data_IF_610284538496
#
_entry.id   IF_610284538496
#
_cell.length_a   1.000
_cell.length_b   1.000
_cell.length_c   1.000
_cell.angle_alpha   90.00
_cell.angle_beta   90.00
_cell.angle_gamma   90.00
#
_symmetry.space_group_name_H-M   'P 1'
#
loop_
_entity.id
_entity.type
_entity.pdbx_description
1 polymer ?
#
# COMPACT_ATOMS: atom_id res chain seq x y z
N UNK A 1 -10.76 -13.26 -33.16
CA UNK A 1 -9.88 -12.20 -32.95
C UNK A 1 -10.94 -10.93 -33.10
N UNK A 2 -11.59 -10.29 -33.72
CA UNK A 2 -12.77 -9.13 -33.77
C UNK A 2 -13.51 -8.86 -32.55
N UNK A 3 -13.79 -10.18 -31.48
CA UNK A 3 -15.01 -9.92 -30.48
C UNK A 3 -13.83 -9.16 -29.05
N UNK A 4 -12.24 -9.26 -29.55
CA UNK A 4 -11.68 -9.36 -29.01
C UNK A 4 -11.19 -7.42 -28.67
N UNK A 5 -11.21 -6.98 -29.85
CA UNK A 5 -10.94 -5.20 -29.88
C UNK A 5 -12.23 -4.53 -29.94
N UNK A 6 -13.61 -5.40 -29.98
CA UNK A 6 -14.79 -4.38 -29.38
C UNK A 6 -14.63 -3.94 -27.99
N UNK A 7 -14.73 -5.54 -26.82
CA UNK A 7 -14.67 -5.40 -25.54
C UNK A 7 -13.44 -3.87 -24.92
N UNK A 8 -12.48 -4.22 -25.75
CA UNK A 8 -11.16 -3.43 -25.08
C UNK A 8 -11.68 -1.87 -25.67
N UNK A 9 -12.18 -1.73 -26.97
CA UNK A 9 -12.77 -0.01 -27.55
C UNK A 9 -13.71 0.39 -26.40
N UNK A 10 -14.48 -0.42 -26.13
CA UNK A 10 -15.81 0.23 -25.46
C UNK A 10 -15.35 0.37 -24.08
N UNK A 11 -14.32 -0.65 -22.93
CA UNK A 11 -13.92 -0.13 -21.75
C UNK A 11 -13.08 1.24 -21.69
N UNK A 12 -12.22 1.56 -22.84
CA UNK A 12 -11.96 2.52 -23.14
C UNK A 12 -11.98 4.01 -23.19
N UNK A 13 -13.66 3.80 -23.97
CA UNK A 13 -14.18 4.94 -24.20
C UNK A 13 -15.48 5.13 -23.24
N UNK A 14 -15.62 4.19 -22.10
CA UNK A 14 -16.44 4.41 -20.85
C UNK A 14 -15.37 5.17 -19.80
N UNK A 15 -14.24 5.25 -19.37
CA UNK A 15 -13.22 5.61 -18.91
C UNK A 15 -12.73 7.22 -19.50
N UNK A 16 -13.29 7.55 -20.54
CA UNK A 16 -12.39 8.76 -21.49
C UNK A 16 -13.92 9.61 -20.79
N UNK A 17 -14.59 9.64 -20.17
CA UNK A 17 -15.67 10.36 -19.87
C UNK A 17 -15.81 10.78 -18.07
N UNK A 18 -15.17 9.90 -17.19
CA UNK A 18 -14.30 10.72 -16.40
C UNK A 18 -13.09 11.26 -16.14
N UNK A 19 -13.54 12.92 -16.11
CA UNK A 19 -11.69 13.34 -16.31
C UNK A 19 -11.05 13.12 -15.19
N UNK A 20 -10.12 12.78 -15.19
CA UNK A 20 -9.21 11.84 -14.34
C UNK A 20 -9.05 13.26 -13.43
N UNK A 21 -9.22 13.54 -12.22
CA UNK A 21 -8.78 14.13 -11.35
C UNK A 21 -7.35 14.45 -10.90
N UNK A 22 -6.00 14.69 -11.46
CA UNK A 22 -5.16 14.15 -10.91
C UNK A 22 -4.43 15.84 -10.38
N UNK A 23 -4.08 16.03 -8.75
CA UNK A 23 -3.18 16.96 -8.37
C UNK A 23 -2.21 17.43 -7.97
N UNK A 24 -1.29 18.16 -8.17
CA UNK A 24 0.18 18.51 -7.81
C UNK A 24 0.25 19.38 -6.75
N UNK A 25 1.66 19.69 -6.46
CA UNK A 25 2.00 20.97 -5.73
C UNK A 25 0.92 22.19 -5.75
N UNK A 26 0.50 22.43 -7.14
CA UNK A 26 0.04 23.70 -7.43
C UNK A 26 -1.65 23.78 -7.33
N UNK A 27 -2.10 22.77 -6.13
CA UNK A 27 -3.64 22.44 -6.51
C UNK A 27 -3.61 22.46 -4.49
N UNK A 28 -2.42 22.50 -3.95
CA UNK A 28 -2.26 22.15 -2.43
C UNK A 28 -2.52 23.92 -2.07
N UNK A 29 -3.42 23.98 -1.21
CA UNK A 29 -3.62 25.35 -0.43
C UNK A 29 -2.47 25.51 0.88
N UNK A 30 -1.78 26.18 0.89
CA UNK A 30 -0.38 26.26 1.66
C UNK A 30 -1.18 26.66 3.05
N UNK A 31 -2.10 27.01 3.05
CA UNK A 31 -2.47 27.58 4.55
C UNK A 31 -2.83 26.15 5.49
N UNK A 32 -3.42 25.60 4.51
CA UNK A 32 -4.49 24.02 5.60
C UNK A 32 -2.73 23.44 5.84
N UNK A 33 -3.41 23.42 7.02
CA UNK A 33 -2.54 22.84 8.05
C UNK A 33 -1.33 23.24 8.94
N UNK A 34 -1.33 24.61 8.44
CA UNK A 34 -0.36 25.50 8.88
C UNK A 34 -0.44 25.67 10.58
N UNK A 35 0.38 25.76 11.00
CA UNK A 35 1.02 25.47 12.37
C UNK A 35 -0.45 24.36 13.45
N UNK A 36 -0.83 23.45 12.45
CA UNK A 36 -1.46 22.95 13.13
C UNK A 36 -0.37 21.59 13.66
N UNK A 37 -1.07 20.73 14.47
CA UNK A 37 0.08 19.56 15.12
C UNK A 37 -0.82 18.41 14.60
N UNK A 38 0.00 17.62 14.10
CA UNK A 38 -0.43 16.72 12.94
C UNK A 38 0.03 14.84 14.80
N UNK A 39 -0.62 14.34 14.68
CA UNK A 39 -0.46 13.24 16.23
C UNK A 39 -0.07 12.02 14.80
N UNK A 40 0.67 11.13 14.32
CA UNK A 40 0.95 10.12 13.76
C UNK A 40 0.70 8.67 14.69
N UNK A 41 -0.10 7.88 14.96
CA UNK A 41 -0.54 7.32 15.68
C UNK A 41 -0.25 5.54 14.56
N UNK A 42 0.95 5.21 15.38
CA UNK A 42 1.95 4.14 14.54
C UNK A 42 3.19 4.39 14.39
N UNK A 43 4.17 3.38 14.50
CA UNK A 43 5.21 3.76 14.17
C UNK A 43 6.04 2.69 13.25
N UNK A 44 4.97 1.77 12.30
CA UNK A 44 5.90 0.88 11.36
C UNK A 44 5.79 1.64 10.13
N UNK A 45 5.71 0.78 8.73
CA UNK A 45 6.59 1.01 7.32
C UNK A 45 5.79 2.50 7.11
N UNK A 46 4.45 2.81 7.06
CA UNK A 46 4.14 3.95 6.79
C UNK A 46 4.47 4.72 7.90
N UNK A 47 3.80 4.67 9.01
CA UNK A 47 4.03 6.12 9.78
C UNK A 47 5.06 6.18 10.33
N UNK A 48 6.43 5.26 10.09
CA UNK A 48 7.70 6.40 10.14
C UNK A 48 7.53 6.85 8.93
N UNK A 49 7.82 6.60 7.65
CA UNK A 49 7.55 7.11 6.52
C UNK A 49 6.76 8.66 6.78
N UNK A 50 5.60 8.83 7.00
CA UNK A 50 4.59 9.80 7.00
C UNK A 50 5.44 10.70 7.94
N UNK A 51 5.96 10.26 8.85
CA UNK A 51 6.22 11.18 9.94
C UNK A 51 6.99 11.91 10.09
N UNK A 52 8.17 10.75 9.17
CA UNK A 52 9.77 11.45 8.55
C UNK A 52 9.82 12.34 7.89
N UNK A 53 8.73 12.63 6.69
CA UNK A 53 8.38 13.29 5.55
C UNK A 53 7.60 14.56 5.70
N UNK A 54 6.47 14.30 7.02
CA UNK A 54 6.04 15.39 7.13
C UNK A 54 7.06 16.51 8.26
N UNK A 55 7.93 15.68 9.22
CA UNK A 55 8.58 16.83 9.72
C UNK A 55 9.74 17.12 8.73
N UNK A 56 10.06 16.75 8.13
CA UNK A 56 11.39 17.17 7.16
C UNK A 56 10.65 18.17 6.03
N UNK A 57 9.01 18.17 6.40
CA UNK A 57 8.44 19.44 5.59
C UNK A 57 8.36 20.31 6.71
N UNK A 58 8.59 20.68 7.60
CA UNK A 58 8.42 21.27 8.40
C UNK A 58 6.59 21.66 9.13
N UNK A 59 6.17 20.75 9.34
CA UNK A 59 4.80 20.33 9.96
C UNK A 59 5.31 19.91 11.34
N UNK A 60 4.39 20.31 12.60
CA UNK A 60 4.91 20.33 14.35
C UNK A 60 3.83 18.51 14.00
N UNK A 61 5.18 17.55 14.15
CA UNK A 61 4.82 16.28 14.26
C UNK A 61 4.96 15.66 15.43
N UNK A 62 3.65 14.83 16.39
CA UNK A 62 3.60 14.15 17.53
C UNK A 62 3.98 12.78 16.75
N UNK A 63 4.32 11.69 17.39
CA UNK A 63 4.27 10.19 17.39
C UNK A 63 3.32 9.64 18.41
N UNK A 64 2.51 8.61 18.18
CA UNK A 64 1.89 8.42 19.49
C UNK A 64 1.58 6.58 19.30
N UNK A 65 2.77 6.55 20.37
CA UNK A 65 3.05 5.37 20.43
C UNK A 65 3.43 4.63 21.88
N UNK A 66 2.95 3.18 21.96
CA UNK A 66 3.24 2.65 23.34
C UNK A 66 4.25 2.80 23.66
N UNK A 67 4.93 2.78 25.07
CA UNK A 67 6.22 2.35 25.17
C UNK A 67 6.88 1.14 24.58
N UNK A 68 7.72 1.24 24.05
CA UNK A 68 8.35 -0.57 23.56
C UNK A 68 9.37 0.23 22.69
N UNK A 69 9.75 -0.80 21.36
CA UNK A 69 10.32 -0.43 20.56
C UNK A 69 10.36 0.67 19.54
N UNK A 70 8.77 0.40 19.20
CA UNK A 70 8.68 1.64 18.47
C UNK A 70 8.88 3.04 18.81
N UNK A 71 8.54 3.17 20.06
CA UNK A 71 8.78 4.21 21.02
C UNK A 71 10.31 4.79 20.77
N UNK A 72 11.14 4.06 20.90
CA UNK A 72 12.32 4.30 20.93
C UNK A 72 13.30 4.26 19.90
N UNK A 73 12.39 3.84 18.92
CA UNK A 73 12.62 4.23 17.25
C UNK A 73 12.82 5.61 16.96
N UNK A 74 11.15 5.75 16.79
CA UNK A 74 10.91 7.28 17.14
C UNK A 74 11.68 8.32 17.65
N UNK A 75 11.94 8.22 18.70
CA UNK A 75 12.50 8.76 19.52
C UNK A 75 14.24 8.90 18.77
N UNK A 76 15.07 8.06 18.74
CA UNK A 76 16.32 8.26 17.79
C UNK A 76 16.15 8.72 16.52
N UNK A 77 15.14 8.21 15.72
CA UNK A 77 14.69 9.30 14.60
C UNK A 77 14.65 10.66 14.66
N UNK A 78 14.73 11.43 15.99
CA UNK A 78 14.17 12.89 16.26
C UNK A 78 13.32 13.31 16.64
N UNK A 79 12.27 12.61 16.37
CA UNK A 79 10.94 13.16 16.24
C UNK A 79 10.37 13.10 18.14
N UNK A 80 9.48 14.08 18.02
CA UNK A 80 8.44 14.41 19.53
C UNK A 80 7.62 12.48 19.89
N UNK A 81 8.21 11.63 20.72
CA UNK A 81 7.18 10.85 20.97
C UNK A 81 6.32 11.08 22.05
N UNK A 82 4.85 10.61 22.24
CA UNK A 82 4.28 10.34 23.69
C UNK A 82 3.17 9.46 23.37
N UNK A 83 2.80 8.95 24.39
CA UNK A 83 1.72 7.81 24.91
C UNK A 83 0.45 8.34 23.57
N UNK A 84 -0.13 7.32 23.08
CA UNK A 84 -1.54 7.83 22.06
C UNK A 84 -2.31 9.03 22.41
N UNK A 85 -2.63 8.68 23.85
CA UNK A 85 -3.26 9.45 24.79
C UNK A 85 -3.16 10.62 24.41
N UNK A 86 -1.97 11.15 24.91
CA UNK A 86 -1.22 12.44 24.91
C UNK A 86 -0.69 12.75 23.70
N UNK A 87 -0.43 12.39 22.40
CA UNK A 87 -0.17 12.47 21.46
C UNK A 87 -1.51 13.38 21.04
N UNK A 88 -2.70 13.01 20.57
CA UNK A 88 -3.73 13.18 20.34
C UNK A 88 -4.38 14.66 21.22
N UNK A 89 -3.97 15.15 22.20
CA UNK A 89 -4.59 16.24 22.77
C UNK A 89 -4.11 17.49 21.71
N UNK A 90 -4.86 18.40 21.59
CA UNK A 90 -4.87 19.11 20.57
C UNK A 90 -3.92 19.06 19.15
N UNK A 91 -4.02 17.96 18.73
CA UNK A 91 -4.15 17.65 17.61
C UNK A 91 -5.00 18.15 16.66
N UNK A 92 -4.66 18.62 15.26
CA UNK A 92 -5.86 19.12 14.51
C UNK A 92 -6.42 18.21 13.51
N UNK A 93 -5.05 17.11 13.55
CA UNK A 93 -5.13 16.22 12.38
C UNK A 93 -4.48 14.31 13.52
N UNK A 94 -5.05 13.94 13.25
CA UNK A 94 -4.87 12.40 13.61
C UNK A 94 -4.91 11.66 12.75
N UNK A 95 -3.53 10.84 12.19
CA UNK A 95 -3.18 9.77 11.37
C UNK A 95 -2.67 8.40 12.05
N UNK A 96 -4.21 7.60 11.70
CA UNK A 96 -4.45 6.93 12.16
C UNK A 96 -3.46 5.21 11.75
N UNK A 97 -1.65 4.90 11.42
CA UNK A 97 -1.25 4.72 11.24
C UNK A 97 -0.94 3.44 12.16
N UNK A 98 -1.64 2.52 12.62
CA UNK A 98 -1.49 1.44 13.49
C UNK A 98 -2.28 0.30 12.20
N UNK A 99 -1.74 -0.96 12.42
CA UNK A 99 -2.37 -2.13 11.93
C UNK A 99 -3.88 -1.83 12.29
N UNK A 100 -4.65 -2.29 10.48
CA UNK A 100 -6.05 -2.14 10.72
C UNK A 100 -6.76 -3.17 11.71
N UNK A 101 -6.23 -4.33 12.35
CA UNK A 101 -7.33 -4.68 13.07
C UNK A 101 -7.06 -4.79 14.45
N UNK A 102 -6.30 -3.47 15.04
CA UNK A 102 -5.87 -2.85 16.47
C UNK A 102 -6.21 -1.29 16.16
N UNK A 103 -7.09 -0.60 14.74
CA UNK A 103 -7.55 0.56 14.66
C UNK A 103 -8.71 1.06 15.26
N UNK A 104 -9.54 -0.04 15.28
CA UNK A 104 -10.80 0.03 16.06
C UNK A 104 -10.89 0.19 17.89
N UNK A 105 -9.73 -0.76 18.13
CA UNK A 105 -9.74 -0.49 19.31
C UNK A 105 -9.40 0.73 19.98
N UNK A 106 -7.83 0.94 19.55
CA UNK A 106 -7.20 2.27 19.54
C UNK A 106 -8.35 3.68 19.18
N UNK A 107 -9.54 3.69 18.31
CA UNK A 107 -10.06 4.48 18.29
C UNK A 107 -11.44 4.73 19.24
N UNK A 108 -11.96 3.94 19.66
CA UNK A 108 -12.86 3.56 21.20
C UNK A 108 -12.35 4.48 22.03
N UNK A 109 -10.77 3.92 22.32
CA UNK A 109 -9.62 4.01 23.18
C UNK A 109 -9.86 5.84 23.82
N UNK A 110 -9.65 6.32 22.32
CA UNK A 110 -8.56 7.74 21.84
C UNK A 110 -9.81 8.81 21.27
N UNK A 111 -10.79 8.48 21.22
CA UNK A 111 -12.25 8.95 20.70
C UNK A 111 -12.55 10.43 21.22
N UNK A 112 -12.68 10.08 22.60
CA UNK A 112 -13.14 11.61 23.76
C UNK A 112 -12.16 12.22 23.75
N UNK A 113 -10.71 12.21 23.36
CA UNK A 113 -9.65 13.18 23.45
C UNK A 113 -9.20 13.82 22.28
N UNK A 114 -10.09 13.25 20.91
CA UNK A 114 -9.84 14.36 20.09
C UNK A 114 -10.95 15.71 20.09
N UNK A 115 -10.11 16.24 19.52
CA UNK A 115 -10.76 18.16 19.06
C UNK A 115 -11.76 18.18 18.11
N UNK A 116 -12.80 19.25 18.93
CA UNK A 116 -13.84 18.94 17.65
C UNK A 116 -13.41 19.32 16.34
N UNK A 117 -13.93 19.14 15.03
CA UNK A 117 -13.53 19.55 14.11
C UNK A 117 -11.94 18.95 13.63
N UNK A 118 -11.11 18.01 14.22
CA UNK A 118 -10.32 17.72 13.53
C UNK A 118 -10.71 16.74 12.59
N UNK A 119 -9.21 16.10 12.06
CA UNK A 119 -9.34 15.20 10.86
C UNK A 119 -8.46 14.26 11.10
N UNK A 120 -9.29 13.06 11.17
CA UNK A 120 -9.24 11.74 11.03
C UNK A 120 -8.73 11.02 9.94
N UNK A 121 -7.56 10.39 9.93
CA UNK A 121 -6.61 10.32 8.65
C UNK A 121 -6.80 8.96 8.52
N UNK A 122 -6.78 7.97 7.79
CA UNK A 122 -6.34 6.86 7.50
C UNK A 122 -5.53 6.65 5.79
N UNK A 123 -4.42 4.91 6.15
CA UNK A 123 -3.87 5.75 4.88
C UNK A 123 -4.13 3.96 4.09
N UNK A 124 -5.53 3.27 4.71
CA UNK A 124 -5.82 2.18 3.94
C UNK A 124 -7.36 2.50 4.30
N UNK A 125 -8.44 2.06 3.47
CA UNK A 125 -9.85 2.70 3.56
C UNK A 125 -10.42 1.94 4.57
N UNK A 126 -9.74 0.12 4.96
CA UNK A 126 -10.81 -0.77 5.27
C UNK A 126 -11.62 -1.00 6.56
N UNK A 127 -10.64 0.15 7.70
CA UNK A 127 -12.11 0.03 8.69
C UNK A 127 -13.39 0.81 8.50
N UNK A 128 -12.97 1.74 7.48
CA UNK A 128 -14.27 3.13 7.34
C UNK A 128 -15.32 2.31 6.57
N UNK A 129 -14.68 1.84 5.38
CA UNK A 129 -15.74 0.57 4.01
C UNK A 129 -16.15 -0.23 4.55
N UNK A 130 -15.39 -1.06 5.34
CA UNK A 130 -16.54 -2.30 6.12
C UNK A 130 -16.88 -2.25 7.63
N UNK A 131 -17.36 -0.52 7.44
CA UNK A 131 -18.04 -0.09 9.18
C UNK A 131 -17.54 -0.82 10.40
N UNK A 132 -16.18 -0.81 10.69
CA UNK A 132 -15.68 -1.31 11.40
C UNK A 132 -15.26 0.24 13.00
N UNK A 133 -15.19 1.46 11.96
CA UNK A 133 -14.99 2.60 12.81
C UNK A 133 -16.18 3.53 12.26
N UNK A 134 -16.72 3.66 12.81
CA UNK A 134 -17.97 4.87 12.61
C UNK A 134 -17.41 6.06 13.46
N UNK A 135 -16.94 7.23 12.84
CA UNK A 135 -16.35 8.33 13.15
C UNK A 135 -17.12 9.15 13.75
N UNK A 136 -16.75 9.94 15.10
CA UNK A 136 -17.88 10.89 15.46
C UNK A 136 -17.99 11.90 14.04
N UNK A 137 -19.65 12.81 14.44
CA UNK A 137 -19.71 13.29 13.10
C UNK A 137 -19.44 14.50 13.32
N UNK A 138 -18.62 14.89 13.94
CA UNK A 138 -18.16 16.47 14.11
C UNK A 138 -16.46 16.33 13.69
N UNK A 139 -16.05 15.28 12.93
CA UNK A 139 -14.75 14.79 12.42
C UNK A 139 -14.51 14.87 11.14
N UNK A 140 -13.80 15.70 10.60
CA UNK A 140 -13.59 15.45 9.08
C UNK A 140 -12.41 13.98 8.96
N UNK A 141 -13.07 12.90 8.06
CA UNK A 141 -12.91 11.80 7.44
C UNK A 141 -12.09 11.96 6.16
N UNK A 142 -10.57 11.52 6.12
CA UNK A 142 -10.29 11.61 5.10
C UNK A 142 -9.57 10.13 4.70
N UNK A 143 -9.08 9.68 3.47
CA UNK A 143 -7.81 8.97 2.89
C UNK A 143 -7.00 9.34 2.50
N UNK A 144 -5.38 9.00 2.76
CA UNK A 144 -4.15 9.48 2.05
C UNK A 144 -3.71 8.26 2.23
N UNK A 145 -3.46 7.69 0.75
CA UNK A 145 -3.25 6.06 0.67
C UNK A 145 -1.92 6.25 -0.19
N UNK A 146 -0.58 6.51 0.22
CA UNK A 146 0.72 6.23 -0.68
C UNK A 146 0.37 4.57 -1.59
N UNK A 147 0.86 4.86 -2.98
CA UNK A 147 0.70 3.65 -3.69
C UNK A 147 1.97 3.07 -3.73
N UNK A 148 2.38 2.83 -2.61
CA UNK A 148 3.60 2.13 -2.22
C UNK A 148 4.14 1.70 -0.96
N UNK A 149 5.11 0.62 -0.45
CA UNK A 149 5.08 -0.01 0.78
C UNK A 149 6.13 1.54 1.91
N UNK A 150 6.04 1.94 2.70
CA UNK A 150 6.42 3.02 3.47
C UNK A 150 8.10 3.39 3.15
N UNK A 151 8.60 2.12 3.17
CA UNK A 151 10.19 2.68 3.08
C UNK A 151 10.33 3.22 1.67
N UNK A 152 9.89 3.00 0.78
CA UNK A 152 9.59 3.33 -0.51
C UNK A 152 9.10 4.95 -0.77
N UNK A 153 8.05 5.35 0.18
CA UNK A 153 7.88 6.85 0.58
C UNK A 153 8.42 7.38 1.16
N UNK A 154 9.80 6.95 2.05
CA UNK A 154 10.80 7.73 2.75
C UNK A 154 11.46 8.13 1.33
N UNK A 155 12.16 7.06 1.08
CA UNK A 155 13.40 6.46 0.05
C UNK A 155 13.12 7.77 -1.12
N UNK A 156 11.81 7.58 -1.91
CA UNK A 156 11.34 8.95 -2.96
C UNK A 156 11.38 10.39 -2.23
N UNK A 157 11.15 10.30 -1.06
CA UNK A 157 10.86 11.57 -0.75
C UNK A 157 12.19 12.74 -0.39
N UNK A 158 13.57 11.66 0.35
CA UNK A 158 14.87 12.14 0.64
C UNK A 158 15.40 11.93 -0.66
N UNK A 159 14.72 11.69 -1.97
CA UNK A 159 15.35 11.65 -3.37
C UNK A 159 14.63 13.06 -3.64
N UNK A 160 13.89 14.03 -3.46
CA UNK A 160 13.13 14.80 -3.86
C UNK A 160 11.91 14.14 -5.12
N UNK A 161 11.27 13.30 -4.93
CA UNK A 161 10.32 12.45 -5.53
C UNK A 161 9.63 12.28 -4.92
N UNK A 162 8.31 11.39 -4.88
CA UNK A 162 7.07 10.98 -4.43
C UNK A 162 6.64 10.09 -5.10
N UNK A 163 5.75 9.27 -4.16
CA UNK A 163 5.13 8.07 -4.24
C UNK A 163 3.62 8.77 -5.07
N UNK A 164 3.23 8.18 -5.97
CA UNK A 164 1.53 9.20 -5.93
C UNK A 164 0.61 8.23 -4.93
N UNK A 165 -0.40 8.95 -4.97
CA UNK A 165 -1.01 8.76 -3.51
C UNK A 165 -3.11 9.19 -4.45
N UNK A 166 -3.49 8.09 -3.26
CA UNK A 166 -5.22 8.01 -3.89
C UNK A 166 -5.80 8.98 -2.46
N UNK A 167 -6.40 10.25 -2.58
CA UNK A 167 -7.14 10.82 -1.72
C UNK A 167 -8.62 10.36 -1.57
N UNK A 168 -9.28 10.46 -0.77
CA UNK A 168 -11.13 10.31 -0.35
C UNK A 168 -11.57 11.19 0.61
N UNK A 169 -12.66 11.48 0.57
CA UNK A 169 -13.14 12.26 1.97
C UNK A 169 -14.78 11.38 2.00
N UNK A 170 -14.43 10.73 3.30
CA UNK A 170 -15.51 10.03 3.58
C UNK A 170 -16.47 11.17 4.49
N UNK A 171 -16.43 12.10 5.62
CA UNK A 171 -17.04 13.35 6.10
C UNK A 171 -16.09 14.54 6.22
N UNK A 172 -16.98 15.88 6.25
CA UNK A 172 -16.72 16.72 5.47
C UNK A 172 -17.25 17.80 6.52
N UNK A 173 -17.60 18.07 7.59
CA UNK A 173 -18.23 19.18 8.96
C UNK A 173 -17.37 20.39 8.09
N UNK A 174 -16.27 20.14 8.63
CA UNK A 174 -15.16 21.53 8.78
C UNK A 174 -15.60 22.14 7.04
N UNK A 175 -15.71 21.55 6.17
CA UNK A 175 -15.69 21.80 5.20
C UNK A 175 -14.03 21.89 4.61
N UNK A 176 -13.36 21.44 5.20
CA UNK A 176 -11.69 21.46 5.13
C UNK A 176 -10.98 20.42 4.60
N UNK A 177 -12.00 19.02 4.94
CA UNK A 177 -11.23 17.87 4.73
C UNK A 177 -10.72 17.67 3.20
N UNK A 178 -10.89 18.03 2.41
CA UNK A 178 -10.02 17.98 1.49
C UNK A 178 -8.26 18.50 0.86
N UNK A 179 -8.97 19.95 1.73
CA UNK A 179 -7.53 21.18 1.32
C UNK A 179 -6.48 20.42 2.97
N UNK A 180 -6.92 20.13 3.85
CA UNK A 180 -6.34 19.11 4.70
C UNK A 180 -5.58 17.80 4.76
N UNK A 181 -6.66 16.88 3.62
CA UNK A 181 -5.94 15.84 2.82
C UNK A 181 -4.83 16.14 2.16
N UNK A 182 -4.59 17.47 1.23
CA UNK A 182 -3.87 17.45 -0.14
C UNK A 182 -2.68 18.01 0.57
N UNK A 183 -2.79 19.09 1.12
CA UNK A 183 -1.62 19.71 2.33
C UNK A 183 -0.97 18.46 3.09
N UNK A 184 -1.34 17.20 3.55
CA UNK A 184 -0.86 15.84 4.21
C UNK A 184 0.20 15.47 3.00
N UNK A 185 -0.80 15.33 1.91
CA UNK A 185 0.29 14.36 0.81
C UNK A 185 0.74 15.39 0.32
N UNK A 186 0.97 16.46 0.15
CA UNK A 186 1.95 16.80 -0.01
C UNK A 186 3.07 17.35 0.72
N UNK A 187 2.82 17.31 2.09
CA UNK A 187 3.99 17.03 3.43
C UNK A 187 4.49 15.83 3.24
N UNK A 188 4.00 14.58 2.56
CA UNK A 188 4.65 13.45 2.50
C UNK A 188 5.18 13.00 1.05
N UNK A 189 4.98 13.79 0.14
CA UNK A 189 5.75 13.91 -1.16
C UNK A 189 5.30 13.16 -2.26
N UNK A 190 3.84 13.05 -1.87
CA UNK A 190 3.27 12.89 -2.55
C UNK A 190 2.70 13.65 -4.13
N UNK A 191 2.25 14.61 -3.58
CA UNK A 191 2.09 15.86 -4.86
C UNK A 191 3.00 16.08 -6.01
N UNK A 192 4.18 15.33 -5.73
CA UNK A 192 5.47 14.87 -6.24
C UNK A 192 5.30 13.63 -7.56
N UNK A 193 4.82 12.86 -7.04
CA UNK A 193 4.03 11.48 -8.00
C UNK A 193 2.76 11.90 -8.61
N UNK A 194 2.06 13.07 -7.74
CA UNK A 194 0.50 13.00 -8.50
C UNK A 194 -0.19 12.46 -6.94
N UNK A 195 -1.35 13.38 -7.27
CA UNK A 195 -2.54 12.59 -5.98
C UNK A 195 -3.91 13.05 -6.87
N UNK A 196 -4.25 11.81 -6.56
CA UNK A 196 -5.59 10.93 -7.49
C UNK A 196 -6.43 11.26 -6.58
N UNK A 197 -8.01 11.76 -6.94
CA UNK A 197 -9.05 11.99 -5.74
C UNK A 197 -9.90 10.53 -6.41
N UNK A 198 -10.22 9.29 -5.52
CA UNK A 198 -10.90 7.93 -5.33
C UNK A 198 -12.16 8.64 -4.23
N UNK A 199 -12.73 7.38 -4.02
CA UNK A 199 -13.12 6.61 -2.79
C UNK A 199 -13.02 5.87 -1.73
N UNK A 200 -13.10 6.03 -0.63
CA UNK A 200 -12.93 4.59 0.26
C UNK A 200 -13.45 3.11 -0.01
N UNK A 201 -14.75 2.96 -0.58
CA UNK A 201 -14.44 1.67 -1.17
C UNK A 201 -13.84 1.31 -2.68
N UNK A 202 -13.41 2.51 -3.42
CA UNK A 202 -12.96 2.16 -4.21
C UNK A 202 -11.38 2.04 -4.33
N UNK A 203 -10.82 2.64 -3.51
CA UNK A 203 -9.35 2.64 -2.43
C UNK A 203 -9.28 1.29 -1.99
N UNK A 204 -10.21 0.91 -0.91
CA UNK A 204 -9.99 -0.46 -0.38
C UNK A 204 -10.59 -1.58 -0.80
N UNK A 205 -11.00 -2.13 -1.94
CA UNK A 205 -11.53 -2.94 -2.88
C UNK A 205 -10.53 -3.44 -3.87
N UNK A 206 -9.71 -1.67 -4.55
CA UNK A 206 -9.02 -2.07 -5.45
C UNK A 206 -7.62 -2.53 -4.89
N UNK A 207 -7.28 -2.09 -3.29
CA UNK A 207 -5.95 -2.33 -3.30
C UNK A 207 -6.12 -3.49 -2.29
N UNK A 208 -7.16 -3.97 -1.79
CA UNK A 208 -7.04 -5.97 -1.33
C UNK A 208 -7.06 -6.33 -2.26
N UNK A 209 -7.84 -6.23 -3.63
CA UNK A 209 -7.89 -7.25 -5.36
C UNK A 209 -6.21 -6.87 -5.36
N UNK A 210 -5.72 -5.41 -5.58
CA UNK A 210 -3.88 -5.98 -6.35
C UNK A 210 -3.04 -6.73 -5.59
N UNK A 211 -3.02 -6.60 -4.10
CA UNK A 211 -2.04 -7.43 -3.02
C UNK A 211 -2.59 -9.17 -2.99
N UNK A 212 -3.93 -9.13 -3.13
CA UNK A 212 -3.89 -10.81 -3.01
C UNK A 212 -4.30 -11.57 -4.45
N UNK A 213 -4.55 -10.48 -5.73
CA UNK A 213 -4.65 -10.91 -6.92
C UNK A 213 -3.22 -11.28 -7.84
N UNK A 214 -2.79 -10.23 -7.62
CA UNK A 214 -1.48 -9.39 -8.21
C UNK A 214 -0.68 -9.38 -7.62
N UNK A 215 -0.19 -8.73 -7.00
CA UNK A 215 1.00 -7.83 -6.15
C UNK A 215 1.62 -8.91 -5.27
N UNK A 216 1.05 -8.83 -4.25
CA UNK A 216 1.58 -10.27 -3.07
C UNK A 216 1.14 -11.78 -3.41
N UNK A 217 -0.05 -11.59 -3.59
CA UNK A 217 -0.50 -13.42 -3.96
C UNK A 217 -0.36 -13.90 -5.02
N UNK A 218 -0.67 -13.09 -5.95
CA UNK A 218 -0.41 -13.71 -7.44
C UNK A 218 0.88 -14.02 -7.80
N UNK A 219 1.84 -12.75 -8.11
CA UNK A 219 3.45 -12.54 -7.86
C UNK A 219 3.72 -13.84 -7.41
N UNK A 220 3.75 -14.30 -5.99
CA UNK A 220 4.33 -15.04 -5.20
C UNK A 220 4.29 -16.57 -5.69
N UNK A 221 3.03 -16.69 -6.07
CA UNK A 221 2.77 -17.97 -6.20
C UNK A 221 3.22 -18.15 -7.44
N UNK A 222 3.03 -17.50 -8.73
CA UNK A 222 3.93 -17.00 -9.97
C UNK A 222 5.10 -17.92 -9.52
N UNK A 223 6.33 -17.43 -8.49
CA UNK A 223 7.21 -17.41 -8.78
C UNK A 223 7.37 -18.38 -7.95
N UNK A 224 6.90 -19.04 -6.75
CA UNK A 224 6.88 -20.30 -6.15
C UNK A 224 6.42 -21.62 -7.56
N UNK A 225 5.63 -21.85 -8.07
CA UNK A 225 5.17 -22.81 -9.37
C UNK A 225 6.41 -22.85 -10.11
N UNK A 226 6.90 -21.66 -10.64
CA UNK A 226 7.42 -21.51 -11.44
C UNK A 226 9.13 -22.52 -11.02
N UNK A 227 9.62 -21.79 -10.08
CA UNK A 227 10.51 -22.37 -9.47
C UNK A 227 10.73 -24.40 -9.10
N UNK A 228 9.58 -24.14 -8.13
CA UNK A 228 9.27 -26.01 -8.30
C UNK A 228 8.67 -26.69 -9.39
N UNK A 229 8.48 -26.29 -10.12
CA UNK A 229 8.73 -26.90 -11.57
C UNK A 229 9.64 -27.07 -12.19
N UNK A 230 10.89 -26.10 -12.10
CA UNK A 230 12.11 -26.29 -12.55
C UNK A 230 12.87 -27.17 -11.58
N UNK A 231 12.43 -27.36 -10.80
CA UNK A 231 13.66 -28.18 -9.35
C UNK A 231 12.93 -29.73 -9.41
N UNK A 232 11.64 -29.91 -9.84
CA UNK A 232 10.59 -30.99 -9.91
C UNK A 232 11.25 -31.75 -11.15
N UNK A 233 11.75 -31.11 -12.30
CA UNK A 233 12.65 -31.49 -13.77
C UNK A 233 14.05 -31.36 -13.18
N UNK A 234 14.61 -31.64 -12.36
CA UNK A 234 15.71 -31.57 -12.05
C UNK A 234 16.63 -30.62 -11.89
N UNK A 235 16.08 -29.62 -12.40
CA UNK A 235 17.79 -28.82 -12.49
C UNK A 235 17.87 -27.85 -11.41
N UNK A 236 18.94 -26.81 -11.75
CA UNK A 236 19.32 -26.93 -10.06
C UNK A 236 18.72 -25.61 -9.30
N UNK A 237 18.37 -26.08 -7.98
CA UNK A 237 17.78 -24.72 -7.48
C UNK A 237 18.10 -23.23 -7.62
N UNK A 238 19.79 -23.02 -7.49
CA UNK A 238 20.09 -21.37 -7.64
C UNK A 238 19.84 -21.27 -8.99
N UNK A 239 19.48 -21.80 -10.15
CA UNK A 239 19.48 -21.52 -11.74
C UNK A 239 17.84 -21.57 -11.39
N UNK A 240 16.73 -22.23 -10.81
CA UNK A 240 15.84 -22.17 -10.95
C UNK A 240 15.19 -20.30 -9.73
N UNK A 241 15.73 -20.21 -8.76
CA UNK A 241 15.85 -19.10 -7.77
C UNK A 241 15.90 -17.99 -8.98
N UNK A 242 17.35 -18.13 -9.96
CA UNK A 242 17.51 -16.51 -10.53
C UNK A 242 16.46 -16.60 -11.63
N UNK A 243 15.76 -17.35 -12.35
CA UNK A 243 15.39 -17.59 -13.86
C UNK A 243 13.89 -16.77 -13.20
N UNK A 244 13.21 -17.68 -11.83
CA UNK A 244 11.70 -17.66 -11.44
C UNK A 244 11.56 -16.09 -10.47
N UNK A 245 12.55 -15.54 -9.76
CA UNK A 245 12.81 -14.85 -8.60
C UNK A 245 13.37 -13.13 -8.88
N UNK A 246 14.54 -13.44 -8.88
CA UNK A 246 15.88 -12.90 -8.95
C UNK A 246 15.63 -11.84 -10.07
N UNK A 247 15.67 -12.45 -11.66
CA UNK A 247 15.04 -12.03 -12.85
C UNK A 247 14.36 -11.21 -13.24
N UNK A 248 12.66 -11.76 -12.39
CA UNK A 248 11.74 -11.24 -12.14
C UNK A 248 11.32 -9.82 -12.14
N UNK A 249 12.46 -9.29 -10.96
CA UNK A 249 12.41 -7.75 -10.19
C UNK A 249 13.16 -6.78 -11.35
N UNK A 250 13.74 -7.55 -12.63
CA UNK A 250 14.79 -6.59 -13.51
C UNK A 250 13.40 -6.10 -14.92
N UNK A 251 12.96 -7.77 -15.13
CA UNK A 251 11.72 -7.35 -16.41
C UNK A 251 10.43 -6.23 -15.36
N UNK A 252 10.31 -6.49 -14.25
CA UNK A 252 9.24 -5.89 -13.63
C UNK A 252 9.44 -4.08 -13.29
N UNK A 253 10.86 -3.88 -13.47
CA UNK A 253 11.61 -2.53 -13.41
C UNK A 253 11.18 -1.88 -15.21
N UNK A 254 11.46 -2.58 -16.11
CA UNK A 254 11.18 -2.86 -17.33
C UNK A 254 9.55 -2.14 -17.61
N UNK A 255 8.78 -2.70 -16.71
CA UNK A 255 7.22 -2.71 -16.75
C UNK A 255 6.95 -1.87 -16.21
N UNK A 256 7.34 -1.14 -15.20
CA UNK A 256 7.49 0.08 -14.23
C UNK A 256 7.94 1.51 -14.96
N UNK A 257 8.76 1.35 -15.63
CA UNK A 257 9.74 2.29 -16.27
C UNK A 257 8.61 2.81 -17.53
N UNK A 258 8.58 1.79 -18.40
CA UNK A 258 7.84 2.22 -19.85
C UNK A 258 6.60 1.26 -19.93
N UNK A 259 6.25 -0.21 -19.39
CA UNK A 259 5.16 -0.38 -19.58
C UNK A 259 5.40 -1.81 -20.67
N UNK A 260 4.44 -2.24 -21.13
CA UNK A 260 4.86 -3.43 -21.84
C UNK A 260 5.63 -2.94 -23.05
N UNK A 261 5.46 -2.04 -23.52
CA UNK A 261 6.23 -1.29 -24.34
C UNK A 261 7.63 -1.57 -24.49
N UNK A 262 7.96 -1.07 -23.01
CA UNK A 262 9.63 -0.96 -23.01
C UNK A 262 9.68 -2.17 -22.81
N UNK A 263 9.07 -2.84 -21.92
CA UNK A 263 9.65 -4.49 -21.32
C UNK A 263 9.71 -5.20 -22.71
N UNK A 264 9.41 -5.06 -23.80
CA UNK A 264 9.22 -5.50 -25.15
C UNK A 264 10.18 -4.96 -26.14
N UNK A 265 10.75 -4.07 -25.89
CA UNK A 265 12.02 -3.17 -26.05
C UNK A 265 13.22 -3.60 -26.34
N UNK A 266 13.56 -3.94 -24.77
CA UNK A 266 14.68 -4.65 -24.00
C UNK A 266 14.58 -6.47 -23.88
N UNK A 267 13.74 -6.95 -24.19
CA UNK A 267 13.69 -8.84 -24.06
C UNK A 267 13.94 -9.13 -25.99
N UNK A 268 14.57 -10.04 -25.70
CA UNK A 268 15.03 -10.97 -27.22
C UNK A 268 13.84 -11.33 -27.87
N UNK A 269 13.60 -11.60 -28.96
CA UNK A 269 12.54 -11.92 -29.80
C UNK A 269 12.14 -13.66 -29.12
N UNK A 270 12.63 -13.92 -29.03
CA UNK A 270 12.96 -15.57 -28.60
C UNK A 270 11.69 -15.16 -27.32
N UNK A 271 12.12 -14.12 -26.41
CA UNK A 271 11.28 -14.15 -25.57
C UNK A 271 9.53 -13.33 -25.28
N UNK A 272 9.78 -12.67 -26.53
CA UNK A 272 8.65 -11.92 -26.63
C UNK A 272 7.74 -13.70 -27.41
N UNK A 273 8.29 -13.65 -28.05
CA UNK A 273 7.34 -15.21 -28.50
C UNK A 273 6.74 -15.82 -27.46
N UNK A 274 7.81 -16.76 -26.68
CA UNK A 274 7.57 -17.36 -25.43
C UNK A 274 5.81 -16.20 -24.85
N UNK A 275 6.51 -15.26 -24.37
CA UNK A 275 5.36 -14.29 -23.46
C UNK A 275 4.11 -14.72 -24.51
N UNK A 276 3.76 -14.06 -25.47
CA UNK A 276 2.94 -14.08 -26.25
C UNK A 276 1.94 -14.99 -26.62
N UNK A 277 2.98 -16.26 -26.98
CA UNK A 277 2.28 -17.01 -27.25
C UNK A 277 2.21 -18.44 -25.64
N UNK A 278 3.03 -18.44 -24.83
CA UNK A 278 2.81 -19.13 -23.13
C UNK A 278 2.22 -18.65 -22.02
N UNK A 279 2.27 -17.19 -22.28
CA UNK A 279 1.77 -16.50 -21.13
C UNK A 279 0.34 -16.70 -20.92
N UNK A 280 -0.28 -16.95 -21.68
CA UNK A 280 -1.95 -16.82 -22.06
C UNK A 280 -2.50 -18.05 -21.64
N UNK A 281 -1.42 -19.38 -21.57
CA UNK A 281 -1.80 -20.63 -21.38
C UNK A 281 -1.38 -20.73 -19.65
N UNK A 282 -0.68 -20.32 -19.01
CA UNK A 282 -0.09 -19.68 -17.71
C UNK A 282 -2.02 -19.24 -17.15
N UNK A 283 -1.67 -17.68 -17.49
CA UNK A 283 -2.72 -16.89 -16.52
C UNK A 283 -3.56 -16.83 -17.93
N UNK A 284 -4.51 -17.78 -17.45
CA UNK A 284 -5.76 -17.65 -18.86
C UNK A 284 -7.18 -17.12 -18.26
N UNK A 285 -7.92 -17.60 -18.83
CA UNK A 285 -9.69 -17.38 -18.89
C UNK A 285 -9.99 -18.06 -17.34
N UNK A 286 -9.44 -18.75 -16.51
CA UNK A 286 -9.90 -19.60 -15.64
C UNK A 286 -9.27 -18.71 -14.39
N UNK A 287 -7.73 -18.23 -14.65
CA UNK A 287 -6.82 -17.31 -13.55
C UNK A 287 -8.19 -16.36 -13.41
N UNK A 288 -8.70 -15.33 -14.84
CA UNK A 288 -9.51 -13.91 -14.72
C UNK A 288 -11.00 -14.49 -14.34
N UNK A 289 -11.18 -15.95 -14.09
CA UNK A 289 -12.73 -16.05 -13.54
C UNK A 289 -12.40 -16.37 -12.02
N UNK A 290 -11.40 -16.68 -11.34
CA UNK A 290 -10.90 -16.84 -10.17
C UNK A 290 -10.16 -15.13 -9.47
N UNK A 291 -9.70 -14.77 -10.36
CA UNK A 291 -9.98 -13.12 -10.09
C UNK A 291 -11.34 -12.24 -9.55
N UNK A 292 -11.99 -12.66 -10.65
CA UNK A 292 -13.56 -12.02 -10.48
C UNK A 292 -13.78 -12.18 -9.02
N UNK A 293 -13.69 -13.52 -8.93
CA UNK A 293 -14.91 -14.35 -7.41
C UNK A 293 -14.14 -13.27 -6.66
N UNK A 294 -12.46 -13.45 -6.29
CA UNK A 294 -12.33 -12.79 -5.11
C UNK A 294 -12.39 -11.37 -5.50
N UNK A 295 -12.57 -10.27 -6.03
CA UNK A 295 -12.96 -9.23 -6.09
C UNK A 295 -14.55 -9.43 -5.70
N UNK A 296 -15.51 -10.23 -5.76
CA UNK A 296 -16.60 -10.49 -5.63
C UNK A 296 -16.57 -10.77 -3.91
N UNK A 297 -15.80 -11.33 -3.87
CA UNK A 297 -15.23 -11.52 -2.19
C UNK A 297 -14.96 -10.41 -0.95
N UNK A 298 -14.32 -9.54 -1.81
CA UNK A 298 -14.02 -8.62 -1.27
C UNK A 298 -15.11 -7.24 -1.48
N UNK A 299 -15.82 -7.05 -2.14
CA UNK A 299 -16.85 -6.15 -2.32
C UNK A 299 -17.97 -6.78 -1.38
N UNK A 300 -17.87 -7.59 -1.14
CA UNK A 300 -19.31 -8.36 0.08
C UNK A 300 -18.77 -8.45 1.17
N UNK A 301 -17.90 -8.15 1.62
CA UNK A 301 -16.71 -8.05 2.58
C UNK A 301 -16.59 -9.48 3.16
N UNK A 302 -16.47 -10.33 2.86
CA UNK A 302 -16.17 -11.81 2.62
C UNK A 302 -15.01 -12.02 3.61
N UNK A 303 -13.88 -11.61 2.55
CA UNK A 303 -12.51 -11.54 3.11
C UNK A 303 -12.38 -10.09 4.31
N UNK A 304 -12.85 -9.50 4.50
CA UNK A 304 -12.68 -8.90 5.67
C UNK A 304 -13.77 -9.47 6.74
N UNK A 305 -14.67 -10.37 6.72
CA UNK A 305 -15.05 -10.90 8.06
C UNK A 305 -13.85 -12.27 8.16
N UNK A 306 -13.65 -12.85 7.38
CA UNK A 306 -12.57 -13.66 7.38
C UNK A 306 -11.29 -13.36 8.11
N UNK A 307 -10.95 -12.29 7.55
CA UNK A 307 -9.45 -11.54 8.11
C UNK A 307 -9.77 -10.84 9.92
N UNK A 308 -10.85 -10.59 10.38
CA UNK A 308 -10.96 -9.74 11.58
C UNK A 308 -11.81 -11.13 12.41
N UNK A 309 -12.39 -12.75 11.82
CA UNK A 309 -12.31 -13.53 13.02
C UNK A 309 -11.12 -14.12 13.20
N UNK A 310 -10.29 -14.60 11.90
CA UNK A 310 -9.30 -14.99 11.96
C UNK A 310 -8.46 -14.52 13.09
N UNK A 311 -8.21 -12.86 13.34
CA UNK A 311 -7.18 -11.80 14.12
C UNK A 311 -8.28 -12.48 15.57
N UNK A 312 -9.29 -12.56 15.71
CA UNK A 312 -10.07 -12.78 17.12
C UNK A 312 -9.39 -13.86 17.58
N UNK A 313 -9.45 -15.01 16.61
CA UNK A 313 -8.93 -16.63 17.05
C UNK A 313 -7.86 -16.52 17.48
N UNK A 314 -6.78 -15.41 17.24
CA UNK A 314 -5.57 -15.64 17.53
C UNK A 314 -4.64 -15.96 16.46
N UNK A 315 -5.10 -15.98 15.34
CA UNK A 315 -4.39 -16.21 13.90
C UNK A 315 -3.66 -17.40 14.04
N UNK A 316 -4.68 -18.61 14.01
CA UNK A 316 -3.73 -19.84 13.95
C UNK A 316 -3.86 -20.28 12.37
N UNK A 317 -4.52 -20.04 11.62
CA UNK A 317 -4.21 -20.13 10.45
C UNK A 317 -3.52 -19.69 9.79
N UNK A 318 -3.33 -17.91 9.71
CA UNK A 318 -2.70 -17.15 9.16
C UNK A 318 -1.50 -18.08 9.63
N UNK A 319 -0.65 -17.70 10.90
CA UNK A 319 0.53 -18.40 11.25
C UNK A 319 1.30 -19.40 10.50
N UNK A 320 -0.33 -20.92 10.85
CA UNK A 320 0.29 -21.57 9.92
C UNK A 320 0.78 -21.92 8.80
N UNK A 321 -0.16 -20.98 7.79
CA UNK A 321 -0.04 -20.70 6.22
C UNK A 321 1.88 -19.72 6.23
N UNK A 322 1.88 -18.80 7.12
CA UNK A 322 3.03 -17.72 7.10
C UNK A 322 4.33 -18.92 7.38
N UNK A 323 4.52 -19.85 8.29
CA UNK A 323 5.38 -20.67 9.02
C UNK A 323 5.76 -21.24 7.31
N UNK A 324 4.62 -22.07 6.32
CA UNK A 324 5.12 -22.51 5.34
C UNK A 324 5.53 -22.12 4.46
N UNK A 325 5.13 -21.17 3.95
CA UNK A 325 5.61 -20.60 3.19
C UNK A 325 6.92 -19.68 3.42
N UNK A 326 7.72 -19.32 4.62
CA UNK A 326 8.56 -18.41 4.89
C UNK A 326 10.39 -19.86 5.18
N UNK A 327 9.38 -21.58 4.95
CA UNK A 327 10.17 -22.34 5.22
C UNK A 327 10.60 -22.90 3.95
N UNK A 328 9.66 -22.34 2.72
CA UNK A 328 9.97 -22.95 1.65
C UNK A 328 11.36 -23.38 1.35
N UNK A 329 11.78 -23.93 0.24
CA UNK A 329 13.09 -24.41 -0.19
C UNK A 329 13.65 -22.80 -0.91
N UNK A 330 12.64 -22.34 -1.89
CA UNK A 330 13.35 -21.01 -2.65
C UNK A 330 13.61 -20.02 -1.62
N UNK A 331 13.21 -19.95 -0.44
CA UNK A 331 13.68 -18.31 0.64
C UNK A 331 15.32 -19.36 1.26
N UNK A 332 15.35 -20.31 1.39
CA UNK A 332 16.91 -21.14 1.74
C UNK A 332 17.86 -21.31 0.73
N UNK A 333 17.47 -20.88 -0.52
CA UNK A 333 18.36 -20.75 -1.76
C UNK A 333 18.51 -19.14 -2.11
N UNK A 334 17.37 -18.52 -1.87
CA UNK A 334 17.72 -16.94 -1.84
C UNK A 334 18.00 -16.39 -1.19
N UNK A 335 18.11 -17.36 0.31
CA UNK A 335 19.22 -16.41 1.23
C UNK A 335 20.62 -16.60 1.31
N UNK A 336 21.23 -17.53 0.43
CA UNK A 336 22.57 -17.89 0.20
C UNK A 336 23.32 -17.56 -0.74
N UNK A 337 22.16 -16.44 -2.00
CA UNK A 337 22.24 -16.44 -3.08
C UNK A 337 22.36 -14.91 -3.05
N UNK A 338 21.39 -14.05 -2.18
CA UNK A 338 21.01 -12.57 -1.96
C UNK A 338 22.74 -12.26 -0.71
N UNK A 339 23.17 -13.33 0.50
CA UNK A 339 24.12 -12.96 0.56
C UNK A 339 25.49 -12.68 -0.32
N UNK A 340 25.74 -13.40 -1.25
CA UNK A 340 26.14 -12.66 -2.08
C UNK A 340 26.13 -11.46 -2.80
N UNK A 341 25.13 -10.89 -2.53
CA UNK A 341 24.75 -9.59 -3.02
C UNK A 341 24.88 -8.16 -2.15
N UNK A 342 25.83 -8.14 -1.42
CA UNK A 342 25.64 -7.22 -0.65
C UNK A 342 24.71 -5.56 -0.70
N UNK A 343 25.10 -5.28 -1.86
CA UNK A 343 24.11 -4.14 -2.42
C UNK A 343 22.99 -4.51 -2.13
N UNK A 344 22.31 -5.39 -1.69
CA UNK A 344 20.72 -6.05 -1.60
C UNK A 344 20.46 -5.51 -0.07
N UNK A 345 21.14 -5.32 0.70
CA UNK A 345 20.86 -5.26 2.03
C UNK A 345 21.09 -4.02 2.64
N UNK A 346 21.91 -3.02 1.58
CA UNK A 346 22.02 -1.36 1.88
C UNK A 346 20.92 -0.45 2.00
N UNK A 347 19.83 -1.46 0.92
CA UNK A 347 18.45 -1.24 1.72
C UNK A 347 17.93 -0.55 3.35
N UNK A 348 18.46 -1.16 3.98
CA UNK A 348 17.86 -0.94 5.41
C UNK A 348 18.22 -0.04 5.82
N UNK A 349 17.64 1.11 5.55
CA UNK A 349 18.09 2.38 6.73
C UNK A 349 16.65 2.69 7.00
#
# INVERSE_FOLDING_TARGET
VAIGREIRGFVFEVYQEQQMRLYSQKDVDKKALRGARIAVLGYGSQGRAHALNLHDSGFDVVVGVRKGESFNKAKKDGLKVLVPKEAVKGAQLIAMLVPDMTQKALYEELKGEFETGATLLFAHGFNVHFKQIKARKDLDVVLIAPKGPGDLVRRQYQQGRGVPCLIAVDQNPSKKAKANALAYADGIGGTRGGVLETTFAEETETDLFGEQAVLCGGATELVVKGYETLVEAGYQPAVAYYECLHELKLIVDLLHEGGITKMHKFISETAKYGDLTRGPRVVNKATKKEMKKILGEIQQGKFARQWISETKTGRKKYSKLLKADLSHSIEKVGAQLRARMPWLESGKA
#
